data_IF_166712630671
#
_entry.id   IF_166712630671
#
_cell.length_a   1.000
_cell.length_b   1.000
_cell.length_c   1.000
_cell.angle_alpha   90.00
_cell.angle_beta   90.00
_cell.angle_gamma   90.00
#
_symmetry.space_group_name_H-M   'P 1'
#
loop_
_entity.id
_entity.type
_entity.pdbx_description
1 polymer ?
#
# COMPACT_ATOMS: atom_id res chain seq x y z
N UNK A 1 5.42 32.04 2.75
CA UNK A 1 4.18 30.25 3.81
C UNK A 1 3.81 31.62 4.94
N UNK A 2 2.91 32.11 5.16
CA UNK A 2 1.95 32.86 5.66
C UNK A 2 1.51 31.69 7.40
N UNK A 3 1.86 33.27 7.67
CA UNK A 3 1.52 32.74 9.65
C UNK A 3 0.21 32.22 10.55
N UNK A 4 0.63 31.29 11.59
CA UNK A 4 0.06 31.52 12.94
C UNK A 4 -1.74 31.90 13.19
N UNK A 5 -1.99 29.71 12.81
CA UNK A 5 -3.33 29.92 13.50
C UNK A 5 -3.29 30.20 15.28
N UNK A 6 -3.06 31.72 14.73
CA UNK A 6 -4.01 32.03 16.43
C UNK A 6 -4.94 31.83 16.46
N UNK A 7 -5.30 31.47 18.28
CA UNK A 7 -6.69 30.86 18.15
C UNK A 7 -7.92 31.73 17.94
N UNK A 8 -8.83 32.20 17.03
CA UNK A 8 -9.66 32.86 16.28
C UNK A 8 -10.61 32.58 16.66
N UNK A 9 -11.42 33.23 17.91
CA UNK A 9 -12.55 33.20 18.12
C UNK A 9 -13.58 33.60 17.21
N UNK A 10 -13.84 32.21 16.08
CA UNK A 10 -14.99 32.05 15.10
C UNK A 10 -16.67 32.91 15.43
N UNK A 11 -16.84 33.41 15.08
CA UNK A 11 -18.78 33.86 15.45
C UNK A 11 -19.07 33.04 14.91
N UNK A 12 -20.52 32.54 14.94
CA UNK A 12 -21.24 31.76 14.77
C UNK A 12 -21.62 32.11 12.80
N UNK A 13 -21.54 32.74 12.64
CA UNK A 13 -22.10 33.23 10.75
C UNK A 13 -20.99 33.21 10.14
N UNK A 14 -19.68 33.26 10.54
CA UNK A 14 -18.77 33.35 10.33
C UNK A 14 -17.80 31.56 9.92
N UNK A 15 -18.48 30.73 11.11
CA UNK A 15 -18.18 29.78 10.83
C UNK A 15 -18.99 29.01 10.13
N UNK A 16 -20.49 29.44 9.73
CA UNK A 16 -21.22 29.20 8.61
C UNK A 16 -20.79 29.56 7.05
N UNK A 17 -20.50 30.75 7.29
CA UNK A 17 -19.73 31.21 5.68
C UNK A 17 -18.05 30.39 5.31
N UNK A 18 -17.81 29.86 6.60
CA UNK A 18 -16.18 28.90 6.10
C UNK A 18 -17.13 27.78 5.70
N UNK A 19 -17.74 27.26 6.45
CA UNK A 19 -18.24 25.86 6.20
C UNK A 19 -18.95 25.81 4.48
N UNK A 20 -20.01 26.62 4.25
CA UNK A 20 -20.45 26.78 2.72
C UNK A 20 -19.14 27.03 1.64
N UNK A 21 -18.73 27.88 2.46
CA UNK A 21 -17.28 27.71 1.21
C UNK A 21 -16.21 26.73 1.29
N UNK A 22 -16.22 25.61 2.07
CA UNK A 22 -15.43 24.62 1.91
C UNK A 22 -16.04 23.71 1.60
N UNK A 23 -17.84 23.43 1.92
CA UNK A 23 -18.27 22.68 0.79
C UNK A 23 -18.13 22.63 -0.63
N UNK A 24 -18.47 24.08 -1.27
CA UNK A 24 -18.67 24.75 -2.35
C UNK A 24 -17.22 24.36 -3.51
N UNK A 25 -15.86 24.31 -2.18
CA UNK A 25 -14.40 23.84 -2.78
C UNK A 25 -14.54 22.82 -3.05
N UNK A 26 -14.76 21.82 -1.92
CA UNK A 26 -15.04 20.60 -2.15
C UNK A 26 -15.70 19.63 -3.20
N UNK A 27 -16.97 20.58 -3.54
CA UNK A 27 -17.58 20.07 -4.70
C UNK A 27 -17.15 20.12 -6.43
N UNK A 28 -16.33 21.79 -6.52
CA UNK A 28 -15.57 21.97 -7.56
C UNK A 28 -14.69 21.13 -7.92
N UNK A 29 -13.69 20.73 -6.55
CA UNK A 29 -12.56 19.73 -7.03
C UNK A 29 -12.97 18.73 -7.03
N UNK A 30 -14.14 17.93 -6.39
CA UNK A 30 -14.62 16.45 -7.11
C UNK A 30 -15.25 16.69 -8.41
N UNK A 31 -15.68 17.47 -8.73
CA UNK A 31 -16.05 17.94 -10.14
C UNK A 31 -14.72 18.03 -11.22
N UNK A 32 -13.52 18.83 -10.86
CA UNK A 32 -12.57 18.85 -11.26
C UNK A 32 -11.63 17.83 -11.57
N UNK A 33 -11.90 16.43 -10.94
CA UNK A 33 -11.48 14.77 -11.39
C UNK A 33 -11.90 14.62 -12.21
N UNK A 34 -10.78 13.31 -12.90
CA UNK A 34 -11.26 12.47 -14.08
C UNK A 34 -12.20 11.81 -13.63
N UNK A 35 -13.33 11.92 -14.07
CA UNK A 35 -14.64 10.99 -13.22
C UNK A 35 -13.74 9.05 -13.88
N UNK A 36 -13.07 8.49 -13.48
CA UNK A 36 -12.51 7.37 -14.09
C UNK A 36 -13.86 5.99 -13.45
N UNK A 37 -14.33 5.57 -14.08
CA UNK A 37 -14.91 4.69 -13.50
C UNK A 37 -14.31 3.34 -12.55
N UNK A 38 -14.59 2.84 -11.83
CA UNK A 38 -14.08 1.85 -10.97
C UNK A 38 -13.67 0.83 -11.92
N UNK A 39 -12.62 0.48 -12.86
CA UNK A 39 -12.46 -0.35 -13.53
C UNK A 39 -11.32 -1.28 -13.62
N UNK A 40 -9.94 -0.79 -12.31
CA UNK A 40 -9.16 -1.53 -12.01
C UNK A 40 -9.32 -2.22 -10.73
N UNK A 41 -10.16 -2.01 -10.16
CA UNK A 41 -10.52 -2.47 -8.55
C UNK A 41 -10.96 -3.56 -8.56
N UNK A 42 -10.91 -4.70 -7.95
CA UNK A 42 -11.70 -5.78 -7.45
C UNK A 42 -13.39 -5.69 -7.10
N UNK A 43 -13.74 -6.67 -8.04
CA UNK A 43 -15.23 -6.65 -8.23
C UNK A 43 -15.81 -6.56 -6.43
N UNK A 44 -16.73 -5.82 -6.36
CA UNK A 44 -18.00 -5.64 -4.92
C UNK A 44 -18.12 -6.88 -4.47
N UNK A 45 -18.51 -8.31 -5.34
CA UNK A 45 -18.97 -9.14 -5.17
C UNK A 45 -17.45 -10.85 -4.96
N UNK A 46 -16.48 -10.32 -5.31
CA UNK A 46 -15.03 -11.04 -5.10
C UNK A 46 -13.70 -10.03 -4.63
N UNK A 47 -13.84 -9.07 -4.17
CA UNK A 47 -12.50 -8.52 -3.49
C UNK A 47 -12.30 -9.30 -2.07
N UNK A 48 -13.11 -9.32 -1.30
CA UNK A 48 -12.58 -10.37 0.00
C UNK A 48 -11.57 -11.81 -0.21
N UNK A 49 -12.17 -12.33 -1.32
CA UNK A 49 -11.34 -13.74 -2.05
C UNK A 49 -9.69 -13.00 -2.87
N UNK A 50 -9.86 -12.26 -3.12
CA UNK A 50 -8.90 -11.19 -3.98
C UNK A 50 -7.70 -10.85 -2.52
N UNK A 51 -8.36 -10.23 -1.14
CA UNK A 51 -7.40 -9.77 -0.51
C UNK A 51 -7.08 -10.72 0.07
N UNK A 52 -7.43 -12.10 0.35
CA UNK A 52 -6.95 -13.26 0.81
C UNK A 52 -5.55 -13.86 0.12
N UNK A 53 -6.26 -13.77 -0.90
CA UNK A 53 -5.23 -14.28 -1.56
C UNK A 53 -4.24 -13.28 -2.12
N UNK A 54 -3.94 -11.92 -1.78
CA UNK A 54 -2.73 -11.16 -1.91
C UNK A 54 -2.01 -11.63 -1.08
N UNK A 55 -0.38 -11.47 -1.43
CA UNK A 55 1.02 -11.83 -0.74
C UNK A 55 0.77 -11.28 0.29
N UNK A 56 0.65 -9.46 0.38
CA UNK A 56 0.42 -9.05 1.55
C UNK A 56 -0.32 -8.91 2.61
N UNK A 57 -1.63 -9.47 2.19
CA UNK A 57 -3.00 -9.88 3.63
C UNK A 57 -2.79 -11.57 3.97
N UNK A 58 -2.54 -12.24 3.07
CA UNK A 58 -2.26 -13.53 3.49
C UNK A 58 -1.85 -13.54 5.46
N UNK A 59 -2.77 -14.33 5.73
CA UNK A 59 -2.17 -14.59 7.14
C UNK A 59 -1.43 -15.81 7.12
N UNK A 60 -1.02 -16.82 6.70
CA UNK A 60 -0.70 -18.06 6.95
C UNK A 60 0.12 -18.14 5.06
N UNK A 61 1.16 -18.17 5.40
CA UNK A 61 2.07 -18.66 4.15
C UNK A 61 1.36 -20.04 3.09
N UNK A 62 1.24 -19.73 2.03
CA UNK A 62 0.33 -21.00 0.68
C UNK A 62 0.78 -22.29 1.02
N UNK A 63 0.24 -23.40 0.95
CA UNK A 63 1.07 -24.86 1.33
C UNK A 63 1.88 -25.47 -0.03
N UNK A 64 2.25 -26.09 0.19
CA UNK A 64 3.14 -26.94 -1.22
C UNK A 64 1.89 -26.81 -1.68
N UNK A 65 1.35 -27.00 -2.96
CA UNK A 65 0.13 -27.16 -4.01
C UNK A 65 -0.69 -25.89 -4.24
N UNK A 66 -0.83 -24.85 -3.19
CA UNK A 66 -1.54 -23.86 -3.67
C UNK A 66 -1.31 -23.21 -4.95
N UNK A 67 -2.28 -22.84 -5.56
CA UNK A 67 -2.49 -21.91 -6.58
C UNK A 67 -1.88 -20.75 -6.14
N UNK A 68 -0.66 -20.39 -6.86
CA UNK A 68 0.15 -18.57 -6.34
C UNK A 68 -0.47 -17.73 -7.24
N UNK A 69 -0.54 -16.54 -6.75
CA UNK A 69 -1.28 -15.32 -7.54
C UNK A 69 0.23 -14.99 -8.21
N UNK A 70 -0.27 -14.51 -9.43
CA UNK A 70 1.04 -14.21 -10.58
C UNK A 70 2.09 -12.61 -9.47
N UNK A 71 1.66 -12.25 -8.68
CA UNK A 71 1.92 -11.45 -8.36
C UNK A 71 3.11 -11.34 -7.08
N UNK A 72 2.45 -13.17 -6.12
CA UNK A 72 3.59 -13.65 -5.39
C UNK A 72 4.42 -14.38 -6.06
N UNK A 73 4.41 -15.08 -7.36
CA UNK A 73 5.49 -15.16 -8.21
C UNK A 73 6.48 -14.91 -8.74
N UNK A 74 6.25 -13.38 -9.14
CA UNK A 74 6.75 -11.99 -9.47
C UNK A 74 7.64 -11.69 -7.92
N UNK A 75 7.21 -11.35 -7.11
CA UNK A 75 8.09 -11.36 -5.85
C UNK A 75 8.89 -12.62 -5.78
N UNK A 76 8.51 -13.85 -5.88
CA UNK A 76 9.63 -14.97 -5.86
C UNK A 76 10.77 -14.74 -6.82
N UNK A 77 10.60 -14.66 -8.19
CA UNK A 77 11.48 -14.33 -9.55
C UNK A 77 12.38 -13.11 -8.74
N UNK A 78 11.58 -11.91 -7.72
CA UNK A 78 12.94 -10.84 -7.09
C UNK A 78 13.65 -11.55 -6.67
N UNK A 79 12.97 -12.20 -5.65
CA UNK A 79 14.00 -12.82 -4.19
C UNK A 79 14.58 -13.61 -4.76
N UNK A 80 14.48 -14.55 -6.02
CA UNK A 80 15.35 -15.93 -6.20
C UNK A 80 15.31 -16.57 -7.51
N UNK A 81 15.16 -15.19 -8.32
CA UNK A 81 15.44 -15.50 -9.97
C UNK A 81 16.87 -15.45 -9.96
N UNK A 82 17.28 -16.06 -10.59
CA UNK A 82 18.84 -16.47 -11.17
C UNK A 82 19.26 -15.39 -11.80
N UNK A 83 18.53 -14.54 -12.85
CA UNK A 83 18.93 -13.61 -13.68
C UNK A 83 18.81 -12.47 -13.09
N UNK A 84 18.33 -12.02 -11.81
CA UNK A 84 18.10 -10.83 -10.81
C UNK A 84 19.38 -11.19 -9.74
N UNK A 85 19.24 -12.45 -8.95
CA UNK A 85 20.23 -12.44 -7.86
C UNK A 85 21.75 -12.96 -8.72
N UNK A 86 22.79 -12.58 -8.46
CA UNK A 86 24.09 -13.14 -8.70
C UNK A 86 24.54 -13.89 -7.55
N UNK A 87 25.44 -14.89 -7.51
CA UNK A 87 26.12 -15.64 -6.41
C UNK A 87 26.27 -14.75 -5.08
N UNK A 88 26.84 -13.63 -5.86
CA UNK A 88 27.46 -12.45 -4.36
C UNK A 88 26.71 -11.39 -3.84
N UNK A 89 25.31 -11.46 -4.70
CA UNK A 89 24.64 -10.77 -4.23
C UNK A 89 22.78 -11.02 -3.31
N UNK A 90 22.84 -12.19 -3.34
CA UNK A 90 22.06 -12.95 -2.30
C UNK A 90 22.12 -12.77 -0.72
N UNK A 91 21.23 -12.15 -0.72
CA UNK A 91 20.65 -11.42 0.87
C UNK A 91 20.52 -12.81 1.83
N UNK A 92 20.11 -14.26 1.48
CA UNK A 92 19.88 -15.14 2.58
C UNK A 92 21.02 -15.55 2.91
N UNK A 93 21.94 -16.39 2.04
CA UNK A 93 23.23 -17.12 2.35
C UNK A 93 24.18 -15.75 2.91
N UNK A 94 24.28 -14.69 3.06
CA UNK A 94 24.59 -13.70 3.80
C UNK A 94 24.20 -13.31 5.49
N UNK A 95 22.76 -13.50 5.16
CA UNK A 95 22.22 -13.88 6.62
C UNK A 95 22.44 -15.12 7.24
N UNK A 96 22.19 -16.29 6.47
CA UNK A 96 22.81 -17.30 7.10
C UNK A 96 24.18 -17.63 8.00
N UNK A 97 25.27 -17.01 7.09
CA UNK A 97 26.83 -16.51 7.11
C UNK A 97 26.97 -16.31 8.65
N UNK A 98 25.96 -14.52 9.05
CA UNK A 98 26.00 -13.76 9.69
C UNK A 98 25.97 -14.29 11.17
N UNK A 99 24.59 -15.39 11.38
CA UNK A 99 23.83 -16.02 12.00
C UNK A 99 25.08 -17.18 12.45
N UNK A 100 25.18 -17.98 11.32
CA UNK A 100 26.25 -19.18 11.75
C UNK A 100 27.56 -18.59 12.42
N UNK A 101 28.43 -17.22 12.57
CA UNK A 101 29.60 -16.69 12.70
C UNK A 101 28.85 -16.08 13.93
N UNK A 102 27.80 -15.47 14.78
CA UNK A 102 27.36 -15.33 15.82
C UNK A 102 26.96 -16.29 16.51
N UNK A 103 26.47 -17.93 15.50
CA UNK A 103 26.61 -18.69 17.14
C UNK A 103 27.43 -19.88 17.41
N UNK A 104 28.31 -19.37 16.58
CA UNK A 104 29.68 -20.14 16.78
C UNK A 104 30.94 -19.83 17.11
N UNK A 105 30.90 -18.31 17.31
CA UNK A 105 32.07 -17.52 18.06
C UNK A 105 32.09 -17.52 19.25
#
# INVERSE_FOLDING_TARGET
>A
MDKSNENKMWTEEERLELAAKLDAELDEYINSMEKKSYTEGWSEDKWQEEMEKHPFFMKKAPEPGDELSPLMEGLQQLKYGKDENTPEGMLFPKIYKLLATLVFA
#
